data_IF_318273042902
#
_entry.id   IF_318273042902
#
_cell.length_a   1.000
_cell.length_b   1.000
_cell.length_c   1.000
_cell.angle_alpha   90.00
_cell.angle_beta   90.00
_cell.angle_gamma   90.00
#
_symmetry.space_group_name_H-M   'P 1'
#
loop_
_entity.id
_entity.type
_entity.pdbx_description
1 polymer ?
#
# COMPACT_ATOMS: atom_id res chain seq x y z
N UNK A 1 -0.88 87.80 46.46
CA UNK A 1 0.49 87.82 46.19
C UNK A 1 0.55 87.25 44.65
N UNK A 2 1.09 88.08 43.75
CA UNK A 2 1.71 87.88 43.09
C UNK A 2 2.99 86.63 42.21
N UNK A 3 2.99 86.21 41.35
CA UNK A 3 4.02 85.90 40.41
C UNK A 3 5.01 84.67 40.50
N UNK A 4 5.21 83.67 39.74
CA UNK A 4 5.32 83.83 38.01
C UNK A 4 5.11 82.22 38.00
N UNK A 5 4.80 81.44 37.10
CA UNK A 5 5.52 81.52 35.58
C UNK A 5 4.69 80.43 34.88
N UNK A 6 5.34 80.74 33.62
CA UNK A 6 4.49 79.90 32.60
C UNK A 6 5.48 78.98 32.25
N UNK A 7 5.11 77.90 31.36
CA UNK A 7 4.81 76.67 30.26
C UNK A 7 4.90 75.16 30.20
N UNK A 8 3.58 74.53 29.43
CA UNK A 8 4.00 73.48 28.95
C UNK A 8 4.97 73.68 27.44
N UNK A 9 4.95 72.74 27.06
CA UNK A 9 4.93 71.03 27.52
C UNK A 9 6.10 70.18 26.70
N UNK A 10 6.88 69.08 27.11
CA UNK A 10 7.57 68.09 26.68
C UNK A 10 6.85 66.90 27.34
N UNK A 11 6.34 65.90 25.97
CA UNK A 11 6.41 64.22 26.21
C UNK A 11 7.32 63.47 26.76
N UNK A 12 7.49 62.50 26.78
CA UNK A 12 7.50 61.43 26.74
C UNK A 12 7.64 60.14 27.94
N UNK A 13 6.50 59.03 27.91
CA UNK A 13 6.64 58.12 28.27
C UNK A 13 6.26 57.49 29.55
N UNK A 14 4.99 57.18 29.44
CA UNK A 14 4.61 56.11 30.48
C UNK A 14 3.25 55.56 30.02
N UNK A 15 3.33 55.03 28.55
CA UNK A 15 2.33 54.00 28.05
C UNK A 15 3.18 52.80 27.60
N UNK A 16 3.08 52.06 28.61
CA UNK A 16 3.64 50.43 27.95
C UNK A 16 3.38 49.68 29.28
N UNK A 17 2.50 49.63 29.81
CA UNK A 17 1.63 48.57 31.46
C UNK A 17 0.82 47.88 31.22
N UNK A 18 0.07 47.55 30.30
CA UNK A 18 -1.04 46.47 30.27
C UNK A 18 -1.74 45.55 29.24
N UNK A 19 -0.55 45.44 28.11
CA UNK A 19 -0.75 44.51 27.01
C UNK A 19 0.58 43.33 27.30
N UNK A 20 0.37 43.05 28.61
CA UNK A 20 1.13 41.48 28.51
C UNK A 20 0.28 40.97 29.36
N UNK A 21 -0.80 40.80 29.02
CA UNK A 21 -1.69 39.04 29.05
C UNK A 21 -1.27 37.89 27.95
N UNK A 22 -0.72 37.16 28.41
CA UNK A 22 -0.61 35.85 28.47
C UNK A 22 -0.13 35.22 27.14
N UNK A 23 1.30 35.49 27.25
CA UNK A 23 1.84 34.63 26.03
C UNK A 23 2.46 33.96 26.99
N UNK A 24 1.73 32.79 27.40
CA UNK A 24 1.90 31.53 28.57
C UNK A 24 3.43 30.64 27.42
N UNK A 25 4.78 30.96 28.27
CA UNK A 25 5.91 30.04 28.08
C UNK A 25 5.38 29.08 27.46
N UNK A 26 5.27 28.18 26.37
CA UNK A 26 5.13 26.64 26.08
C UNK A 26 6.11 26.09 25.86
N UNK A 27 5.77 25.12 27.21
CA UNK A 27 7.15 23.76 27.74
C UNK A 27 7.25 23.17 26.28
N UNK A 28 7.88 22.71 26.25
CA UNK A 28 8.27 21.46 25.42
C UNK A 28 7.41 20.56 25.93
N UNK A 29 6.70 20.21 26.96
CA UNK A 29 5.71 19.14 27.85
C UNK A 29 4.35 19.62 27.36
N UNK A 30 4.47 20.86 27.12
CA UNK A 30 2.96 21.73 26.97
C UNK A 30 1.98 21.06 25.41
N UNK A 31 3.46 21.04 24.59
CA UNK A 31 3.77 21.16 22.91
C UNK A 31 3.18 20.09 22.63
N UNK A 32 4.25 19.17 23.32
CA UNK A 32 3.98 17.66 23.09
C UNK A 32 2.41 17.18 23.64
N UNK A 33 2.23 17.73 24.41
CA UNK A 33 0.47 17.49 25.17
C UNK A 33 -0.17 18.04 23.92
N UNK A 34 -0.15 18.96 23.72
CA UNK A 34 -1.18 19.39 22.67
C UNK A 34 -1.20 18.80 21.30
N UNK A 35 0.24 18.56 20.68
CA UNK A 35 0.74 17.69 19.99
C UNK A 35 -0.10 16.35 19.60
N UNK A 36 0.17 15.66 21.03
CA UNK A 36 -0.79 14.31 21.34
C UNK A 36 -2.08 14.38 20.67
N UNK A 37 -2.79 15.77 21.65
CA UNK A 37 -4.48 16.01 21.89
C UNK A 37 -4.71 16.21 20.21
N UNK A 38 -4.14 16.93 19.70
CA UNK A 38 -4.11 17.41 18.10
C UNK A 38 -4.11 15.66 17.03
N UNK A 39 -3.21 15.02 18.11
CA UNK A 39 -3.11 13.32 17.00
C UNK A 39 -4.18 12.85 17.49
N UNK A 40 -5.10 13.00 18.66
CA UNK A 40 -5.86 11.79 18.83
C UNK A 40 -7.50 12.50 18.30
N UNK A 41 -7.27 13.65 17.82
CA UNK A 41 -8.24 14.25 17.12
C UNK A 41 -8.26 13.65 15.22
N UNK A 42 -7.59 13.56 14.89
CA UNK A 42 -6.74 12.85 13.87
C UNK A 42 -6.24 14.80 13.05
N UNK A 43 -6.56 15.64 13.72
CA UNK A 43 -5.89 17.13 13.39
C UNK A 43 -3.92 16.64 13.09
N UNK A 44 -3.62 15.59 11.70
CA UNK A 44 -2.14 15.73 12.08
C UNK A 44 -1.38 16.41 12.00
N UNK A 45 -1.70 17.38 10.98
CA UNK A 45 -0.94 18.91 10.53
C UNK A 45 -0.44 19.54 11.91
N UNK A 46 -2.12 19.72 12.77
CA UNK A 46 -1.42 20.32 13.46
C UNK A 46 -0.68 19.97 14.57
N UNK A 47 -0.91 18.30 14.46
CA UNK A 47 0.04 17.85 15.72
C UNK A 47 1.31 17.10 15.19
N UNK A 48 1.85 18.03 14.12
CA UNK A 48 3.36 17.71 13.40
C UNK A 48 3.83 19.40 14.02
N UNK A 49 2.81 20.17 14.10
CA UNK A 49 3.39 21.92 13.88
C UNK A 49 3.92 22.03 15.73
N UNK A 50 2.84 21.56 16.38
CA UNK A 50 3.35 21.26 17.87
C UNK A 50 4.08 20.47 18.62
N UNK A 51 4.42 19.37 17.42
CA UNK A 51 5.51 18.10 18.08
C UNK A 51 6.93 18.46 17.41
N UNK A 52 6.78 19.41 16.71
CA UNK A 52 7.97 20.02 15.97
C UNK A 52 8.24 20.54 16.73
N UNK A 53 7.96 21.41 17.56
CA UNK A 53 8.14 22.87 18.30
C UNK A 53 8.37 22.13 19.66
N UNK A 54 8.20 21.17 20.05
CA UNK A 54 8.30 20.48 21.14
C UNK A 54 9.74 20.12 21.77
N UNK A 55 10.19 19.56 19.82
CA UNK A 55 12.02 19.02 19.39
C UNK A 55 12.57 20.23 19.61
N UNK A 56 12.00 21.26 18.88
CA UNK A 56 13.03 22.13 18.47
C UNK A 56 13.21 23.00 19.86
N UNK A 57 12.36 22.78 20.80
CA UNK A 57 12.84 23.56 22.59
C UNK A 57 13.74 22.45 22.80
N UNK A 58 13.31 21.46 22.87
CA UNK A 58 13.94 20.44 23.38
C UNK A 58 14.51 19.38 22.60
N UNK A 59 15.57 19.27 21.72
CA UNK A 59 15.94 18.45 21.08
C UNK A 59 15.97 17.11 21.48
N UNK A 60 16.31 16.71 22.76
CA UNK A 60 16.73 15.36 23.41
C UNK A 60 14.99 15.10 23.80
N UNK A 61 14.14 15.36 23.51
CA UNK A 61 12.59 15.15 24.09
C UNK A 61 12.36 13.88 23.47
N UNK A 62 12.75 12.64 23.55
CA UNK A 62 12.77 11.51 23.03
C UNK A 62 10.59 10.96 22.74
N UNK A 63 10.16 10.92 23.60
CA UNK A 63 8.42 11.41 23.85
C UNK A 63 8.13 12.19 22.75
N UNK A 64 8.82 13.25 22.34
CA UNK A 64 8.34 13.67 21.71
C UNK A 64 8.45 13.17 20.34
N UNK A 65 9.94 13.09 19.86
CA UNK A 65 10.17 11.74 18.68
C UNK A 65 9.27 10.87 18.19
N UNK A 66 9.30 10.45 19.38
CA UNK A 66 8.32 8.79 19.14
C UNK A 66 7.16 9.35 18.57
N UNK A 67 6.25 10.41 19.29
CA UNK A 67 4.52 11.16 18.44
C UNK A 67 5.06 11.41 17.08
N UNK A 68 6.03 12.44 16.89
CA UNK A 68 6.72 12.76 15.56
C UNK A 68 6.51 11.69 14.83
N UNK A 69 7.24 9.99 14.98
CA UNK A 69 7.32 8.73 14.04
C UNK A 69 5.72 8.49 14.30
N UNK A 70 4.84 8.19 15.15
CA UNK A 70 4.02 7.63 15.36
C UNK A 70 2.53 8.33 13.98
N UNK A 71 3.14 10.03 14.48
CA UNK A 71 2.05 10.84 13.50
C UNK A 71 2.32 10.54 11.59
N UNK A 72 3.91 10.50 11.93
CA UNK A 72 4.79 10.00 10.35
C UNK A 72 3.90 8.53 10.05
N UNK A 73 4.17 7.84 10.60
CA UNK A 73 3.47 6.73 10.56
C UNK A 73 2.13 6.55 10.00
N UNK A 74 0.94 7.42 10.63
CA UNK A 74 0.08 7.37 10.23
C UNK A 74 -0.25 7.98 8.90
N UNK A 75 0.36 8.97 8.11
CA UNK A 75 0.28 9.82 7.56
C UNK A 75 0.96 9.06 6.14
N UNK A 76 1.68 8.06 6.70
CA UNK A 76 2.07 7.10 5.37
C UNK A 76 3.46 7.84 5.10
N UNK A 77 3.89 8.70 5.68
CA UNK A 77 5.47 8.83 5.43
C UNK A 77 6.76 8.14 6.26
N UNK A 78 6.61 6.67 5.83
CA UNK A 78 7.84 6.43 6.41
C UNK A 78 8.75 6.08 6.53
N UNK A 79 9.84 7.30 5.78
CA UNK A 79 11.38 7.94 5.57
C UNK A 79 11.44 8.18 7.17
N UNK A 80 10.17 9.67 7.41
CA UNK A 80 10.21 10.27 8.48
C UNK A 80 9.87 9.76 10.00
N UNK A 81 9.10 8.88 9.67
CA UNK A 81 8.46 8.00 10.88
C UNK A 81 9.94 7.14 11.38
N UNK A 82 10.21 6.77 10.47
CA UNK A 82 11.74 5.35 10.49
C UNK A 82 12.52 6.52 11.43
N UNK A 83 13.00 7.85 10.92
CA UNK A 83 14.14 8.75 11.51
C UNK A 83 13.69 9.28 12.42
N UNK A 84 12.84 9.55 12.85
CA UNK A 84 12.11 10.09 14.44
C UNK A 84 11.72 8.55 15.39
N UNK A 85 11.46 7.71 15.44
CA UNK A 85 11.55 6.65 15.49
C UNK A 85 12.74 6.82 16.82
N UNK A 86 13.68 6.02 15.22
CA UNK A 86 15.17 5.65 15.72
C UNK A 86 15.60 6.54 17.04
N UNK A 87 15.51 7.75 16.60
CA UNK A 87 16.01 9.26 17.09
C UNK A 87 15.38 9.13 18.38
N UNK A 88 14.21 8.45 18.57
CA UNK A 88 13.55 8.77 20.13
C UNK A 88 14.14 7.17 20.77
N UNK A 89 14.90 5.89 20.29
CA UNK A 89 15.08 4.93 20.97
C UNK A 89 16.58 5.43 21.11
N UNK A 90 17.27 5.85 20.16
CA UNK A 90 18.66 6.35 20.57
C UNK A 90 19.13 6.80 21.82
N UNK A 91 17.96 7.86 22.37
CA UNK A 91 17.87 8.51 23.66
C UNK A 91 17.38 7.75 25.02
N UNK A 92 16.46 7.24 24.47
CA UNK A 92 15.39 5.80 25.21
C UNK A 92 15.15 4.55 24.53
N UNK A 93 16.00 3.79 25.05
CA UNK A 93 16.13 2.74 24.14
C UNK A 93 14.76 1.97 24.93
N UNK A 94 14.36 1.92 26.08
CA UNK A 94 13.31 1.05 26.69
C UNK A 94 12.01 1.73 26.31
N UNK A 95 11.82 2.45 25.50
CA UNK A 95 10.29 3.63 25.04
C UNK A 95 9.74 2.01 24.54
N UNK A 96 8.89 1.39 24.75
CA UNK A 96 8.17 0.21 23.90
C UNK A 96 7.13 0.70 23.08
N UNK A 97 6.90 1.60 22.95
CA UNK A 97 6.04 2.83 22.51
C UNK A 97 6.58 3.06 20.98
N UNK A 98 7.71 3.20 21.01
CA UNK A 98 8.65 3.34 19.63
C UNK A 98 8.88 2.79 19.11
N UNK A 99 9.46 1.28 19.97
CA UNK A 99 9.50 -0.25 19.22
C UNK A 99 8.63 -0.45 19.03
N UNK A 100 7.10 -0.15 19.55
CA UNK A 100 6.41 -1.25 18.62
C UNK A 100 5.83 -0.20 17.53
N UNK A 101 5.73 0.78 17.27
CA UNK A 101 5.76 1.96 16.27
C UNK A 101 6.79 1.51 14.91
N UNK A 102 7.96 1.14 15.55
CA UNK A 102 8.88 0.99 14.48
C UNK A 102 8.46 -0.36 14.39
N UNK A 103 8.39 -1.36 15.22
CA UNK A 103 8.30 -2.99 14.27
C UNK A 103 6.68 -2.96 13.10
N UNK A 104 5.84 -1.96 13.82
CA UNK A 104 4.95 -1.56 12.74
C UNK A 104 5.39 -0.82 11.68
N UNK A 105 6.33 -0.21 11.55
CA UNK A 105 6.77 0.33 10.51
C UNK A 105 7.16 -0.41 9.69
N UNK A 106 8.17 -1.38 9.95
CA UNK A 106 8.46 -2.65 9.62
C UNK A 106 8.28 -3.20 8.35
N UNK A 107 6.65 -3.72 9.48
CA UNK A 107 5.65 -4.61 8.60
C UNK A 107 4.92 -3.69 7.77
N UNK A 108 4.45 -2.80 7.71
CA UNK A 108 3.81 -1.77 6.56
C UNK A 108 4.82 -1.12 5.91
N UNK A 109 6.36 -1.93 5.53
CA UNK A 109 7.10 -1.18 4.44
C UNK A 109 7.59 -2.69 3.97
N UNK A 110 6.70 -4.00 4.16
CA UNK A 110 7.53 -5.32 3.97
C UNK A 110 8.75 -5.61 4.22
N UNK A 111 9.30 -4.54 5.42
CA UNK A 111 10.49 -5.82 6.42
C UNK A 111 10.28 -6.20 7.27
N UNK A 112 9.57 -7.74 7.09
CA UNK A 112 9.22 -8.99 8.02
C UNK A 112 10.20 -9.05 8.89
N UNK A 113 11.35 -9.33 8.52
CA UNK A 113 12.06 -9.87 9.67
C UNK A 113 12.89 -8.89 10.45
N UNK A 114 13.07 -7.46 10.15
CA UNK A 114 12.98 -6.24 11.03
C UNK A 114 12.22 -6.07 11.77
N UNK A 115 11.05 -6.29 11.66
CA UNK A 115 9.37 -6.11 12.51
C UNK A 115 9.42 -7.43 13.56
N UNK A 116 9.89 -8.84 13.16
CA UNK A 116 10.06 -9.83 13.91
C UNK A 116 10.77 -9.73 15.11
N UNK A 117 12.12 -9.11 14.42
CA UNK A 117 13.28 -9.22 15.80
C UNK A 117 13.32 -8.26 16.38
N UNK A 118 12.46 -7.07 16.16
CA UNK A 118 12.46 -5.78 17.29
C UNK A 118 11.23 -6.63 18.13
N UNK A 119 10.19 -7.17 17.39
CA UNK A 119 9.26 -7.97 18.73
C UNK A 119 9.42 -9.12 19.29
N UNK A 120 10.58 -9.85 19.00
CA UNK A 120 11.28 -10.92 19.71
C UNK A 120 12.14 -10.09 20.90
N UNK A 121 12.68 -8.82 20.82
CA UNK A 121 13.49 -8.28 22.00
C UNK A 121 12.10 -7.40 22.91
N UNK A 122 11.14 -6.83 22.22
CA UNK A 122 10.16 -6.83 23.00
C UNK A 122 9.49 -7.83 23.69
N UNK A 123 9.07 -9.24 23.55
CA UNK A 123 8.85 -10.27 23.99
C UNK A 123 9.99 -10.47 25.56
N UNK A 124 10.99 -10.52 25.11
CA UNK A 124 11.80 -10.62 26.13
C UNK A 124 11.67 -9.78 27.36
N UNK A 125 11.83 -8.41 27.26
CA UNK A 125 11.48 -7.58 28.32
C UNK A 125 9.97 -7.10 28.70
N UNK A 126 8.54 -7.83 27.89
CA UNK A 126 7.55 -7.46 28.54
C UNK A 126 6.60 -8.78 27.61
N UNK A 127 6.83 -10.14 28.27
CA UNK A 127 6.58 -11.35 27.86
C UNK A 127 4.98 -11.38 28.43
N UNK A 128 4.62 -10.54 29.24
CA UNK A 128 3.22 -10.67 29.85
C UNK A 128 2.32 -9.88 28.51
N UNK A 129 2.45 -8.91 27.92
CA UNK A 129 1.72 -7.84 27.12
C UNK A 129 0.98 -8.48 25.38
N UNK A 130 0.14 -8.53 26.08
CA UNK A 130 -0.77 -9.08 24.58
C UNK A 130 -0.57 -8.32 23.49
N UNK A 131 -0.26 -6.94 23.54
CA UNK A 131 -0.18 -6.19 22.74
C UNK A 131 0.97 -6.62 21.65
N UNK A 132 2.07 -7.03 22.06
CA UNK A 132 3.65 -7.62 21.98
C UNK A 132 3.46 -9.00 20.75
N UNK A 133 2.14 -9.83 21.66
CA UNK A 133 2.37 -10.99 21.11
C UNK A 133 1.17 -11.00 20.03
N UNK A 134 0.24 -10.13 20.26
CA UNK A 134 -0.44 -9.96 18.85
C UNK A 134 0.55 -9.38 17.78
N UNK A 135 1.70 -7.96 17.97
CA UNK A 135 2.25 -7.90 17.22
C UNK A 135 3.28 -8.26 16.22
N UNK A 136 3.61 -9.80 17.28
CA UNK A 136 4.77 -10.85 16.31
C UNK A 136 3.77 -11.89 15.80
N UNK A 137 2.46 -11.86 16.76
CA UNK A 137 2.21 -12.83 15.43
C UNK A 137 1.12 -12.83 14.06
N UNK A 138 0.84 -11.11 14.32
CA UNK A 138 0.82 -10.22 12.47
C UNK A 138 1.72 -9.75 12.02
N UNK A 139 2.97 -9.89 12.47
CA UNK A 139 4.27 -9.58 11.75
C UNK A 139 4.17 -11.66 11.59
N UNK A 140 4.60 -12.30 11.75
CA UNK A 140 5.14 -13.91 11.52
C UNK A 140 3.88 -14.12 10.28
N UNK A 141 2.36 -13.71 10.44
CA UNK A 141 1.26 -13.71 9.34
C UNK A 141 1.92 -13.12 8.10
N UNK A 142 2.09 -12.16 8.31
CA UNK A 142 2.42 -11.34 6.84
C UNK A 142 3.74 -12.06 6.43
N UNK A 143 4.93 -12.12 7.21
CA UNK A 143 6.24 -12.75 6.52
C UNK A 143 5.68 -14.56 6.10
N UNK A 144 4.22 -14.60 5.61
CA UNK A 144 4.03 -15.82 5.42
C UNK A 144 4.61 -17.41 6.33
N UNK A 145 4.92 -16.58 7.49
CA UNK A 145 5.32 -17.85 8.57
C UNK A 145 3.90 -18.20 9.66
N UNK A 146 3.16 -18.95 9.29
CA UNK A 146 1.77 -19.59 9.46
C UNK A 146 2.20 -19.96 11.28
N UNK A 147 2.95 -20.82 11.00
CA UNK A 147 3.52 -22.08 12.04
C UNK A 147 3.96 -21.16 13.31
N UNK A 148 4.87 -20.35 12.93
CA UNK A 148 5.73 -19.28 13.99
C UNK A 148 3.95 -18.27 14.50
N UNK A 149 3.30 -18.08 13.56
CA UNK A 149 1.93 -16.74 13.73
C UNK A 149 0.90 -17.67 14.70
N UNK A 150 0.94 -18.64 14.53
CA UNK A 150 -0.18 -19.62 15.37
C UNK A 150 0.47 -20.15 17.00
N UNK A 151 1.67 -20.46 17.18
CA UNK A 151 2.21 -20.16 18.61
C UNK A 151 2.30 -18.74 19.10
N UNK A 152 2.81 -17.85 18.15
CA UNK A 152 2.48 -16.61 19.11
C UNK A 152 0.38 -16.08 19.13
N UNK A 153 -0.28 -16.14 18.41
CA UNK A 153 -1.86 -16.24 18.65
C UNK A 153 -1.95 -16.96 19.60
N UNK A 154 -1.36 -18.38 19.75
CA UNK A 154 -2.17 -18.94 21.39
C UNK A 154 -1.42 -18.64 22.25
N UNK A 155 -0.48 -18.06 22.05
CA UNK A 155 0.60 -17.38 23.46
C UNK A 155 -0.61 -15.90 24.12
N UNK A 156 -0.69 -15.00 22.87
CA UNK A 156 -1.81 -13.72 22.86
C UNK A 156 -3.41 -14.52 23.45
N UNK A 157 -3.57 -15.91 23.45
CA UNK A 157 -4.79 -16.09 23.94
C UNK A 157 -5.08 -16.40 25.00
N UNK A 158 -3.40 -17.31 25.75
CA UNK A 158 -3.52 -17.46 27.05
C UNK A 158 -3.50 -16.19 27.86
N UNK A 159 -3.44 -15.08 27.43
CA UNK A 159 -3.50 -13.57 27.84
C UNK A 159 -4.67 -13.49 28.13
N UNK A 160 -5.58 -13.16 27.29
CA UNK A 160 -6.56 -12.53 26.62
C UNK A 160 -7.55 -13.67 26.03
N UNK A 161 -8.01 -15.06 26.49
CA UNK A 161 -8.45 -15.70 26.27
C UNK A 161 -9.95 -15.23 25.10
N UNK A 162 -10.55 -14.79 25.71
CA UNK A 162 -12.13 -13.88 24.60
C UNK A 162 -11.62 -12.74 23.65
N UNK A 163 -10.28 -12.77 23.09
CA UNK A 163 -10.06 -11.90 22.08
C UNK A 163 -10.10 -12.39 20.53
N UNK A 164 -11.56 -11.74 20.66
CA UNK A 164 -12.00 -12.15 19.40
C UNK A 164 -11.43 -12.28 17.69
N UNK A 165 -10.53 -11.39 17.64
CA UNK A 165 -10.04 -10.82 16.64
C UNK A 165 -8.66 -11.52 16.24
N UNK A 166 -7.64 -12.09 17.45
CA UNK A 166 -6.58 -13.21 17.40
C UNK A 166 -7.47 -14.47 17.28
N UNK A 167 -8.14 -15.11 18.01
CA UNK A 167 -9.07 -15.87 17.49
C UNK A 167 -9.09 -16.27 15.94
N UNK A 168 -10.07 -15.31 15.33
CA UNK A 168 -9.89 -15.25 13.71
C UNK A 168 -8.71 -14.80 13.51
N UNK A 169 -7.97 -14.38 13.44
CA UNK A 169 -6.63 -14.50 12.79
C UNK A 169 -5.73 -15.84 12.83
N UNK A 170 -5.94 -16.41 14.12
CA UNK A 170 -5.57 -18.04 14.23
C UNK A 170 -5.96 -19.19 13.81
N UNK A 171 -7.50 -18.67 13.54
CA UNK A 171 -8.28 -19.54 12.37
C UNK A 171 -7.65 -19.32 10.76
N UNK A 172 -7.64 -18.00 10.72
CA UNK A 172 -6.95 -17.58 9.62
C UNK A 172 -5.23 -18.40 9.11
N UNK A 173 -4.17 -18.51 9.74
CA UNK A 173 -3.43 -19.42 9.90
C UNK A 173 -3.69 -20.98 9.77
N UNK A 174 -4.56 -21.46 10.44
CA UNK A 174 -4.61 -22.65 10.79
C UNK A 174 -5.25 -22.97 9.14
N UNK A 175 -6.65 -22.04 8.75
CA UNK A 175 -6.35 -22.67 6.93
C UNK A 175 -5.32 -22.39 6.19
N UNK A 176 -4.22 -21.37 6.51
CA UNK A 176 -3.24 -21.35 5.11
C UNK A 176 -2.24 -23.16 5.53
N UNK A 177 -1.84 -23.26 6.90
CA UNK A 177 -1.61 -24.96 7.14
C UNK A 177 -2.45 -25.71 6.47
N UNK A 178 -3.42 -25.76 6.25
CA UNK A 178 -4.36 -26.57 5.34
C UNK A 178 -5.22 -27.63 7.27
N UNK A 179 -4.71 -26.79 8.36
CA UNK A 179 -5.82 -27.27 9.43
C UNK A 179 -7.12 -27.07 9.59
N UNK A 180 -7.69 -27.42 8.38
CA UNK A 180 -8.97 -26.99 8.63
C UNK A 180 -10.17 -27.14 9.72
N UNK A 181 -9.80 -28.19 10.53
CA UNK A 181 -10.59 -28.49 12.34
C UNK A 181 -10.45 -27.41 12.52
N UNK A 182 -9.03 -27.08 12.82
CA UNK A 182 -8.97 -25.81 14.17
C UNK A 182 -9.64 -24.74 13.47
N UNK A 183 -9.29 -24.15 12.28
CA UNK A 183 -10.28 -22.97 11.74
C UNK A 183 -11.40 -22.70 11.85
N UNK A 184 -12.15 -23.75 11.55
CA UNK A 184 -13.59 -23.98 11.79
C UNK A 184 -14.44 -23.77 13.28
N UNK A 185 -13.18 -24.09 14.56
CA UNK A 185 -13.34 -24.30 15.53
C UNK A 185 -13.27 -22.81 16.58
N UNK A 186 -11.87 -22.41 16.00
CA UNK A 186 -11.36 -20.92 16.35
C UNK A 186 -12.71 -19.70 15.41
N UNK A 187 -12.75 -19.95 14.66
CA UNK A 187 -14.14 -19.07 13.98
C UNK A 187 -14.88 -18.95 14.60
N UNK A 188 -15.87 -20.45 15.01
CA UNK A 188 -16.80 -20.17 15.77
C UNK A 188 -16.56 -19.94 16.99
N UNK A 189 -15.80 -20.25 17.88
CA UNK A 189 -15.21 -19.33 19.22
C UNK A 189 -15.34 -18.01 19.27
N UNK A 190 -14.78 -17.59 18.26
CA UNK A 190 -14.96 -16.10 17.66
C UNK A 190 -16.20 -15.41 17.75
N UNK A 191 -17.07 -16.22 16.39
CA UNK A 191 -18.63 -15.89 16.63
C UNK A 191 -20.01 -16.13 17.68
N UNK A 192 -18.96 -16.95 18.72
CA UNK A 192 -19.96 -17.08 19.71
C UNK A 192 -19.98 -16.34 20.43
N UNK A 193 -19.06 -15.20 20.97
CA UNK A 193 -18.35 -13.89 21.12
C UNK A 193 -19.08 -12.79 20.97
N UNK A 194 -18.56 -12.80 19.49
CA UNK A 194 -19.09 -11.11 18.37
C UNK A 194 -19.52 -12.13 16.98
N UNK A 195 -21.14 -11.93 17.18
CA UNK A 195 -21.51 -12.49 15.81
C UNK A 195 -21.22 -11.69 14.37
N UNK A 196 -21.01 -10.37 15.04
CA UNK A 196 -20.81 -9.81 13.79
C UNK A 196 -19.77 -9.43 13.29
N UNK A 197 -18.86 -10.18 12.89
CA UNK A 197 -17.78 -10.49 12.26
C UNK A 197 -17.59 -10.96 10.92
N UNK A 198 -17.27 -9.90 10.16
CA UNK A 198 -17.43 -10.21 8.47
C UNK A 198 -16.22 -11.22 7.96
N UNK A 199 -14.46 -11.00 8.60
CA UNK A 199 -14.37 -12.57 8.28
C UNK A 199 -13.99 -13.54 8.91
N UNK A 200 -14.58 -13.13 9.92
CA UNK A 200 -14.95 -14.77 10.20
C UNK A 200 -16.49 -15.10 9.69
N UNK A 201 -16.76 -14.74 9.44
CA UNK A 201 -18.41 -14.98 8.94
C UNK A 201 -18.25 -15.64 7.25
N UNK A 202 -17.58 -15.12 6.99
CA UNK A 202 -17.08 -15.31 4.96
C UNK A 202 -15.81 -16.42 5.28
N UNK A 203 -14.90 -16.44 5.93
CA UNK A 203 -14.07 -17.27 5.74
C UNK A 203 -14.34 -18.37 6.38
N UNK A 204 -15.53 -18.40 7.20
CA UNK A 204 -16.35 -20.45 7.69
C UNK A 204 -17.38 -20.68 6.83
N UNK A 205 -17.86 -19.20 6.56
CA UNK A 205 -18.64 -19.78 5.24
C UNK A 205 -18.17 -20.44 3.92
N UNK A 206 -16.82 -19.48 3.53
CA UNK A 206 -16.43 -20.20 2.51
C UNK A 206 -16.04 -21.65 2.98
N UNK A 207 -15.33 -22.36 3.88
CA UNK A 207 -15.54 -23.55 4.54
C UNK A 207 -16.34 -23.90 3.85
N UNK A 208 -17.85 -23.83 4.44
CA UNK A 208 -18.55 -24.78 4.64
C UNK A 208 -19.05 -24.70 3.17
N UNK A 209 -19.03 -23.26 2.13
CA UNK A 209 -18.92 -23.62 0.66
C UNK A 209 -18.33 -25.07 0.37
N UNK A 210 -17.24 -24.79 0.63
CA UNK A 210 -15.92 -26.10 -0.20
C UNK A 210 -16.77 -27.59 0.23
N UNK A 211 -16.77 -27.55 1.37
CA UNK A 211 -17.18 -29.01 2.36
C UNK A 211 -18.84 -29.31 1.65
N UNK A 212 -19.47 -28.22 0.68
CA UNK A 212 -20.83 -28.27 -0.16
C UNK A 212 -21.95 -28.15 1.45
N UNK A 213 -21.49 -27.67 2.29
CA UNK A 213 -22.18 -27.77 3.67
C UNK A 213 -23.52 -26.20 3.33
N UNK A 214 -24.60 -25.98 2.32
CA UNK A 214 -24.39 -25.16 1.78
C UNK A 214 -25.74 -24.23 2.55
N UNK A 215 -26.28 -24.95 3.47
CA UNK A 215 -27.27 -24.69 4.78
C UNK A 215 -26.44 -23.72 5.85
N UNK A 216 -25.11 -24.52 6.19
CA UNK A 216 -24.33 -23.99 6.72
C UNK A 216 -23.71 -22.66 6.33
N UNK A 217 -23.17 -22.36 5.05
CA UNK A 217 -22.67 -21.54 4.59
C UNK A 217 -23.20 -19.88 4.30
N UNK A 218 -24.59 -20.36 3.45
CA UNK A 218 -25.34 -19.28 3.20
C UNK A 218 -25.53 -18.10 4.35
N UNK A 219 -26.15 -18.76 5.42
CA UNK A 219 -26.44 -17.29 6.25
C UNK A 219 -24.95 -16.57 7.05
N UNK A 220 -24.08 -17.40 6.80
CA UNK A 220 -22.41 -16.74 7.27
C UNK A 220 -22.13 -15.51 6.17
N UNK A 221 -22.27 -16.28 5.37
CA UNK A 221 -21.66 -15.38 3.76
C UNK A 221 -22.68 -14.12 3.73
N UNK A 222 -24.03 -14.27 3.73
CA UNK A 222 -25.22 -13.25 3.89
C UNK A 222 -24.66 -12.30 5.16
N UNK A 223 -23.98 -12.95 6.19
CA UNK A 223 -23.95 -11.92 7.82
C UNK A 223 -22.72 -11.13 7.22
N UNK A 224 -21.44 -11.48 7.01
CA UNK A 224 -20.59 -10.87 6.21
C UNK A 224 -20.49 -10.10 5.24
N UNK A 225 -21.38 -10.11 3.82
CA UNK A 225 -22.03 -9.20 3.07
C UNK A 225 -22.37 -8.16 3.39
N UNK A 226 -22.98 -8.77 4.52
CA UNK A 226 -24.19 -7.19 4.98
C UNK A 226 -23.10 -6.14 5.59
N UNK A 227 -22.33 -7.04 6.99
CA UNK A 227 -21.10 -5.89 7.74
C UNK A 227 -20.28 -5.56 7.06
N UNK A 228 -19.92 -5.95 5.80
CA UNK A 228 -19.15 -5.71 4.65
C UNK A 228 -19.20 -5.46 3.48
N UNK A 229 -20.25 -4.97 3.09
CA UNK A 229 -20.69 -5.01 1.63
C UNK A 229 -19.04 -5.05 0.40
N UNK A 230 -18.16 -4.33 0.80
CA UNK A 230 -17.15 -4.36 -0.15
C UNK A 230 -16.16 -5.86 0.06
N UNK A 231 -16.23 -7.01 1.03
CA UNK A 231 -16.18 -7.91 1.29
C UNK A 231 -16.10 -9.19 -0.35
N UNK A 232 -15.49 -8.53 -1.03
CA UNK A 232 -15.62 -9.15 -2.49
C UNK A 232 -15.70 -10.35 -2.37
N UNK A 233 -14.62 -11.18 -1.92
CA UNK A 233 -14.21 -12.76 -1.75
C UNK A 233 -15.52 -13.52 -0.83
N UNK A 234 -16.04 -12.62 0.21
CA UNK A 234 -17.08 -13.73 0.41
C UNK A 234 -18.68 -13.34 -0.01
N UNK A 235 -18.65 -12.13 -1.12
CA UNK A 235 -19.72 -11.54 -2.03
C UNK A 235 -19.58 -13.32 -3.28
N UNK A 236 -18.19 -13.10 -3.80
CA UNK A 236 -18.21 -14.23 -4.63
C UNK A 236 -18.74 -15.82 -3.85
N UNK A 237 -18.16 -16.06 -2.80
CA UNK A 237 -18.73 -17.35 -2.14
C UNK A 237 -19.85 -17.24 -1.82
N UNK A 238 -21.11 -16.31 -1.63
CA UNK A 238 -22.18 -16.44 -1.53
C UNK A 238 -22.86 -16.25 -3.42
N UNK A 239 -22.38 -15.40 -4.33
CA UNK A 239 -23.02 -16.22 -5.47
C UNK A 239 -22.87 -17.37 -5.47
N UNK A 240 -21.59 -18.23 -5.44
CA UNK A 240 -21.65 -19.79 -5.92
C UNK A 240 -22.58 -20.78 -4.64
N UNK A 241 -22.81 -20.37 -3.77
CA UNK A 241 -23.74 -20.90 -2.89
C UNK A 241 -25.19 -20.97 -3.27
N UNK A 242 -25.67 -19.78 -4.26
CA UNK A 242 -26.66 -19.21 -4.66
C UNK A 242 -26.94 -19.68 -5.47
N UNK A 243 -25.94 -19.96 -6.50
CA UNK A 243 -25.38 -21.09 -7.79
C UNK A 243 -26.50 -22.37 -7.60
N UNK A 244 -25.90 -23.18 -6.40
CA UNK A 244 -26.04 -24.39 -6.19
C UNK A 244 -27.04 -25.27 -5.71
N UNK A 245 -27.44 -24.04 -4.91
CA UNK A 245 -29.28 -23.50 -4.54
C UNK A 245 -29.96 -23.36 -5.45
N UNK A 246 -29.80 -23.21 -7.12
CA UNK A 246 -30.54 -22.56 -7.99
C UNK A 246 -31.27 -21.50 -7.87
N UNK A 247 -30.59 -20.51 -7.08
CA UNK A 247 -31.30 -19.15 -6.77
C UNK A 247 -30.56 -18.29 -8.01
N UNK A 248 -30.80 -18.03 -8.78
CA UNK A 248 -29.94 -17.70 -9.92
C UNK A 248 -30.25 -16.46 -10.21
N UNK A 249 -31.26 -16.02 -10.07
CA UNK A 249 -31.31 -14.22 -10.31
C UNK A 249 -30.22 -13.22 -9.01
N UNK A 250 -30.47 -14.21 -8.24
CA UNK A 250 -29.62 -13.78 -6.57
C UNK A 250 -28.31 -14.01 -6.93
N UNK A 251 -27.83 -14.91 -8.01
CA UNK A 251 -26.33 -15.53 -7.83
C UNK A 251 -26.64 -14.35 -8.88
N UNK A 252 -26.55 -13.62 -10.13
CA UNK A 252 -26.69 -13.15 -10.80
C UNK A 252 -26.01 -11.85 -10.02
N UNK A 253 -26.87 -10.82 -9.46
CA UNK A 253 -26.54 -9.86 -8.66
C UNK A 253 -25.30 -9.87 -8.14
N UNK A 254 -25.48 -10.56 -6.96
CA UNK A 254 -23.81 -11.18 -6.21
C UNK A 254 -22.63 -10.84 -7.25
N UNK A 255 -22.65 -11.69 -8.47
CA UNK A 255 -21.50 -11.54 -9.32
C UNK A 255 -21.38 -10.25 -10.03
N UNK A 256 -22.62 -9.67 -10.07
CA UNK A 256 -22.20 -8.53 -11.20
C UNK A 256 -21.66 -7.48 -9.85
N UNK A 257 -22.02 -7.60 -8.31
CA UNK A 257 -21.30 -6.58 -7.76
C UNK A 257 -20.24 -6.95 -7.18
N UNK A 258 -19.73 -8.05 -7.35
CA UNK A 258 -18.48 -8.73 -7.17
C UNK A 258 -17.06 -8.05 -8.54
N UNK A 259 -18.23 -7.98 -9.87
CA UNK A 259 -17.30 -7.61 -10.83
C UNK A 259 -17.36 -6.03 -10.82
N UNK A 260 -18.00 -5.48 -10.10
CA UNK A 260 -18.34 -3.75 -10.29
C UNK A 260 -16.97 -3.28 -9.02
N UNK A 261 -16.66 -4.07 -8.00
CA UNK A 261 -15.51 -3.91 -7.54
C UNK A 261 -14.35 -4.49 -8.30
N UNK A 262 -13.99 -5.26 -8.76
CA UNK A 262 -13.21 -6.01 -9.30
C UNK A 262 -13.48 -6.26 -10.80
N UNK A 263 -13.01 -5.67 -11.94
CA UNK A 263 -13.37 -5.27 -12.48
C UNK A 263 -12.50 -6.93 -13.74
N UNK A 264 -11.40 -7.22 -13.46
CA UNK A 264 -10.86 -8.26 -13.85
C UNK A 264 -11.29 -9.83 -13.29
N UNK A 265 -12.21 -9.84 -12.50
CA UNK A 265 -12.82 -11.05 -11.88
C UNK A 265 -12.92 -12.14 -12.72
N UNK A 266 -12.05 -13.10 -12.94
CA UNK A 266 -12.19 -14.41 -14.10
C UNK A 266 -13.78 -15.00 -13.98
N UNK A 267 -13.72 -15.44 -12.12
CA UNK A 267 -14.15 -16.65 -12.06
C UNK A 267 -16.14 -15.92 -12.05
N UNK A 268 -15.93 -14.94 -11.56
CA UNK A 268 -17.23 -13.87 -11.73
C UNK A 268 -17.90 -13.46 -13.02
N UNK A 269 -17.31 -13.70 -14.25
CA UNK A 269 -18.17 -13.69 -15.25
C UNK A 269 -18.23 -14.94 -15.97
N UNK A 270 -17.40 -16.27 -15.59
CA UNK A 270 -18.22 -17.38 -15.93
C UNK A 270 -19.35 -17.41 -15.17
N UNK A 271 -19.23 -17.27 -13.65
CA UNK A 271 -20.25 -18.10 -13.25
C UNK A 271 -21.49 -16.68 -13.45
N UNK A 272 -21.53 -16.01 -13.84
CA UNK A 272 -22.65 -14.70 -14.23
C UNK A 272 -23.37 -15.27 -15.66
N UNK A 273 -22.13 -15.71 -16.22
CA UNK A 273 -22.33 -15.82 -17.89
C UNK A 273 -23.74 -17.35 -17.85
N UNK A 274 -22.79 -18.42 -16.72
CA UNK A 274 -24.05 -19.79 -16.46
C UNK A 274 -24.90 -19.30 -15.66
N UNK A 275 -25.21 -17.94 -14.69
CA UNK A 275 -26.48 -17.57 -14.02
C UNK A 275 -27.26 -17.30 -15.03
N UNK A 276 -26.94 -16.28 -16.27
CA UNK A 276 -27.69 -15.93 -17.04
C UNK A 276 -28.37 -17.00 -18.34
N UNK A 277 -27.12 -18.12 -18.40
CA UNK A 277 -28.02 -19.13 -19.53
C UNK A 277 -29.04 -19.66 -18.59
N UNK A 278 -28.69 -20.33 -17.45
CA UNK A 278 -30.05 -20.76 -16.83
C UNK A 278 -31.06 -20.19 -16.87
N UNK A 279 -31.09 -18.42 -16.54
CA UNK A 279 -32.17 -17.53 -16.83
C UNK A 279 -33.15 -17.29 -18.41
N UNK A 280 -32.33 -17.76 -19.10
CA UNK A 280 -32.81 -17.89 -20.52
C UNK A 280 -32.12 -16.47 -20.83
N UNK A 281 -31.18 -15.90 -20.35
CA UNK A 281 -30.88 -14.25 -21.17
C UNK A 281 -29.97 -15.05 -21.83
N UNK A 282 -29.95 -14.90 -22.74
CA UNK A 282 -29.05 -15.76 -23.76
C UNK A 282 -27.99 -14.31 -24.37
N UNK A 283 -28.15 -13.38 -24.46
CA UNK A 283 -26.92 -12.00 -24.95
C UNK A 283 -26.27 -11.60 -24.13
N UNK A 284 -26.92 -11.71 -22.83
CA UNK A 284 -26.27 -10.88 -21.63
C UNK A 284 -25.44 -11.94 -20.97
N UNK A 285 -25.74 -13.24 -21.53
CA UNK A 285 -24.69 -14.78 -21.21
C UNK A 285 -23.63 -14.78 -22.13
N UNK A 286 -23.60 -14.57 -23.25
CA UNK A 286 -22.63 -13.98 -24.36
C UNK A 286 -21.70 -13.31 -24.12
N UNK A 287 -22.55 -11.99 -23.44
CA UNK A 287 -21.44 -11.36 -23.42
C UNK A 287 -20.10 -11.28 -22.32
N UNK A 288 -20.97 -11.82 -21.27
CA UNK A 288 -20.34 -11.83 -20.10
C UNK A 288 -19.30 -13.48 -19.87
N UNK A 289 -19.44 -14.33 -21.22
CA UNK A 289 -19.11 -15.53 -21.58
C UNK A 289 -17.84 -14.56 -22.37
N UNK A 290 -17.76 -14.01 -22.94
CA UNK A 290 -16.81 -13.28 -24.28
C UNK A 290 -15.51 -12.61 -23.61
N UNK A 291 -16.01 -11.62 -22.08
CA UNK A 291 -15.23 -11.06 -21.16
C UNK A 291 -14.26 -12.13 -20.13
N UNK A 292 -15.28 -12.91 -20.20
CA UNK A 292 -14.49 -14.31 -19.70
C UNK A 292 -13.63 -14.92 -20.43
N UNK A 293 -13.44 -15.40 -21.93
CA UNK A 293 -12.07 -15.62 -22.42
C UNK A 293 -11.64 -14.86 -22.40
N UNK A 294 -11.60 -13.49 -22.51
CA UNK A 294 -10.39 -12.81 -22.71
C UNK A 294 -9.72 -12.37 -21.54
N UNK A 295 -10.29 -12.39 -20.37
CA UNK A 295 -10.18 -12.17 -19.02
C UNK A 295 -8.77 -13.69 -18.96
N UNK A 296 -9.45 -14.75 -19.17
CA UNK A 296 -8.62 -16.00 -18.95
C UNK A 296 -8.03 -16.26 -19.94
N UNK A 297 -7.68 -15.83 -20.83
CA UNK A 297 -6.24 -15.45 -21.71
C UNK A 297 -5.25 -14.84 -21.50
N UNK A 298 -5.47 -13.92 -20.54
CA UNK A 298 -4.75 -12.62 -19.76
C UNK A 298 -4.49 -13.65 -18.87
N UNK A 299 -5.30 -14.33 -17.93
CA UNK A 299 -4.62 -14.73 -16.69
C UNK A 299 -3.50 -16.00 -17.34
N UNK A 300 -3.81 -16.70 -18.21
CA UNK A 300 -2.74 -17.99 -18.39
C UNK A 300 -1.64 -17.66 -18.72
N UNK A 301 -1.91 -16.20 -19.64
CA UNK A 301 -0.44 -15.78 -19.81
C UNK A 301 0.22 -15.00 -19.20
N UNK A 302 -0.55 -14.85 -17.84
CA UNK A 302 0.66 -13.79 -16.72
C UNK A 302 0.84 -15.62 -15.87
N UNK A 303 0.03 -16.25 -16.23
CA UNK A 303 0.30 -17.63 -14.89
C UNK A 303 1.76 -18.44 -15.95
N UNK A 304 1.55 -18.50 -16.94
CA UNK A 304 3.16 -19.23 -18.12
C UNK A 304 4.14 -18.28 -17.54
N UNK A 305 3.69 -16.49 -17.11
CA UNK A 305 5.43 -16.17 -17.50
C UNK A 305 5.94 -16.64 -15.99
N UNK A 306 4.80 -16.71 -14.64
CA UNK A 306 5.02 -16.67 -13.08
C UNK A 306 5.32 -18.14 -13.63
N UNK A 307 5.03 -18.95 -13.83
CA UNK A 307 5.68 -20.56 -13.49
C UNK A 307 7.46 -20.51 -14.26
N UNK A 308 7.65 -19.58 -15.26
CA UNK A 308 9.20 -19.63 -15.93
C UNK A 308 9.97 -18.94 -15.08
N UNK A 309 9.36 -18.00 -13.91
CA UNK A 309 10.25 -17.53 -12.74
C UNK A 309 10.48 -18.71 -12.01
N UNK A 310 9.67 -19.71 -11.24
CA UNK A 310 9.40 -20.58 -10.82
C UNK A 310 11.16 -21.32 -11.14
N UNK A 311 10.70 -21.51 -12.51
CA UNK A 311 11.68 -22.60 -12.89
C UNK A 311 13.21 -21.96 -13.00
N UNK A 312 13.26 -20.55 -13.22
CA UNK A 312 14.56 -19.63 -13.40
C UNK A 312 14.12 -19.00 -12.53
N UNK A 313 14.64 -18.79 -11.12
CA UNK A 313 14.53 -17.75 -10.40
C UNK A 313 15.21 -16.46 -10.19
N UNK A 314 16.38 -17.03 -10.31
CA UNK A 314 17.56 -16.06 -10.66
C UNK A 314 17.62 -15.24 -12.23
N UNK A 315 17.01 -15.49 -13.15
CA UNK A 315 16.82 -15.11 -14.00
C UNK A 315 16.03 -13.40 -14.68
N UNK A 316 16.67 -12.44 -14.77
CA UNK A 316 15.79 -11.22 -14.69
C UNK A 316 15.27 -10.99 -15.93
N UNK A 317 15.53 -11.43 -17.20
CA UNK A 317 14.52 -11.14 -18.63
C UNK A 317 13.29 -12.26 -18.39
N UNK A 318 13.55 -13.08 -17.04
CA UNK A 318 11.97 -13.59 -16.65
C UNK A 318 10.49 -12.44 -15.83
N UNK A 319 11.37 -11.96 -15.42
CA UNK A 319 10.82 -10.86 -14.65
C UNK A 319 10.33 -9.72 -15.27
N UNK A 320 11.16 -8.99 -16.53
CA UNK A 320 11.06 -8.45 -17.55
C UNK A 320 9.76 -8.79 -18.11
N UNK A 321 9.57 -9.89 -19.18
CA UNK A 321 8.84 -10.78 -19.91
C UNK A 321 7.68 -10.56 -18.98
N UNK A 322 7.59 -10.65 -17.81
CA UNK A 322 6.48 -10.73 -16.97
C UNK A 322 5.49 -9.36 -16.65
N UNK A 323 6.95 -8.12 -16.68
CA UNK A 323 6.44 -6.89 -16.83
C UNK A 323 5.96 -6.41 -18.09
N UNK A 324 6.44 -6.73 -18.80
CA UNK A 324 6.15 -6.53 -20.21
C UNK A 324 4.83 -6.88 -20.41
N UNK A 325 4.11 -8.39 -19.82
CA UNK A 325 2.93 -8.35 -20.14
C UNK A 325 1.71 -8.09 -18.97
N UNK A 326 2.06 -7.36 -18.14
CA UNK A 326 1.42 -6.51 -17.19
C UNK A 326 1.41 -5.33 -18.20
N UNK A 327 2.33 -4.51 -18.30
CA UNK A 327 2.04 -3.25 -19.17
C UNK A 327 1.19 -3.34 -20.39
N UNK A 328 1.29 -4.59 -21.21
CA UNK A 328 0.35 -4.62 -23.02
C UNK A 328 -1.02 -4.79 -21.51
N UNK A 329 -1.84 -5.29 -20.81
CA UNK A 329 -3.36 -5.57 -20.59
C UNK A 329 -3.21 -3.99 -19.52
N UNK A 330 -2.66 -3.18 -19.61
CA UNK A 330 -2.94 -1.69 -18.56
C UNK A 330 -2.49 -2.14 -16.80
N UNK A 331 -1.68 -3.50 -15.97
CA UNK A 331 -1.03 -3.71 -15.01
C UNK A 331 -0.30 -2.42 -14.64
N UNK A 332 0.05 -1.29 -14.46
CA UNK A 332 0.67 -0.80 -14.82
C UNK A 332 1.31 -1.06 -13.60
N UNK A 333 0.91 -0.95 -11.86
CA UNK A 333 1.86 -1.10 -11.06
C UNK A 333 2.46 -2.35 -10.83
N UNK A 334 2.01 -3.94 -11.43
CA UNK A 334 2.95 -4.95 -11.29
C UNK A 334 3.90 -4.89 -12.56
N UNK A 335 3.82 -4.14 -13.84
CA UNK A 335 4.55 -3.93 -14.45
C UNK A 335 6.05 -3.38 -14.22
N UNK A 336 6.03 -2.13 -13.10
CA UNK A 336 6.87 -1.53 -12.94
C UNK A 336 7.71 -2.58 -11.46
N UNK A 337 6.94 -2.84 -10.85
CA UNK A 337 7.28 -4.05 -9.52
C UNK A 337 8.08 -5.05 -10.40
N UNK A 338 7.45 -5.51 -11.54
CA UNK A 338 8.24 -6.86 -12.13
C UNK A 338 9.65 -6.52 -12.97
N UNK A 339 9.49 -4.81 -13.15
CA UNK A 339 10.49 -4.19 -14.09
C UNK A 339 11.90 -4.13 -12.81
N UNK A 340 11.71 -3.47 -11.86
CA UNK A 340 12.09 -4.00 -10.11
C UNK A 340 12.86 -4.92 -10.06
N UNK A 341 12.24 -6.03 -9.88
CA UNK A 341 12.27 -7.27 -9.93
C UNK A 341 13.38 -7.89 -10.50
N UNK A 342 13.76 -7.38 -11.89
CA UNK A 342 14.43 -7.69 -12.75
C UNK A 342 15.79 -7.04 -12.19
N UNK A 343 15.79 -5.49 -12.08
CA UNK A 343 16.89 -4.98 -11.81
C UNK A 343 17.65 -4.84 -10.42
N UNK A 344 16.60 -5.78 -9.30
CA UNK A 344 17.09 -6.35 -8.39
C UNK A 344 18.15 -7.65 -8.23
N UNK A 345 17.76 -8.34 -9.61
CA UNK A 345 18.22 -9.69 -9.72
C UNK A 345 19.66 -9.19 -10.65
N UNK A 346 19.74 -7.56 -11.73
CA UNK A 346 20.99 -7.71 -12.06
C UNK A 346 20.41 -5.85 -12.64
N UNK A 347 21.37 -5.59 -11.66
CA UNK A 347 21.06 -4.06 -11.62
C UNK A 347 21.61 -3.25 -13.38
N UNK A 348 22.31 -3.98 -14.01
CA UNK A 348 22.63 -3.26 -15.58
C UNK A 348 21.80 -4.20 -16.49
N UNK A 349 20.74 -4.61 -16.13
CA UNK A 349 19.78 -5.22 -16.89
C UNK A 349 18.92 -3.53 -18.15
N UNK A 350 19.73 -3.62 -18.71
CA UNK A 350 19.47 -2.22 -19.69
C UNK A 350 18.03 -2.49 -20.33
N UNK A 351 17.79 -3.65 -20.84
CA UNK A 351 16.13 -3.82 -21.17
C UNK A 351 14.78 -3.40 -19.95
N UNK A 352 15.39 -3.53 -18.40
CA UNK A 352 14.13 -3.38 -17.22
C UNK A 352 14.55 -1.99 -17.77
N UNK A 353 15.88 -1.13 -17.10
CA UNK A 353 15.86 -0.10 -17.33
C UNK A 353 14.71 0.90 -18.43
N UNK A 354 15.31 0.60 -19.77
CA UNK A 354 14.17 1.80 -20.80
C UNK A 354 13.09 1.16 -20.66
N UNK A 355 12.56 0.07 -20.22
CA UNK A 355 11.38 -0.28 -19.59
C UNK A 355 10.33 0.31 -18.76
N UNK A 356 11.58 1.09 -17.80
CA UNK A 356 10.74 1.38 -16.37
C UNK A 356 10.42 3.07 -17.12
N UNK A 357 11.61 3.40 -17.38
CA UNK A 357 11.92 4.88 -18.18
C UNK A 357 10.59 4.92 -19.07
N UNK A 358 9.95 3.88 -19.88
CA UNK A 358 9.10 4.28 -20.76
C UNK A 358 7.61 4.39 -20.23
N UNK A 359 7.89 3.51 -19.28
CA UNK A 359 6.20 3.54 -17.73
C UNK A 359 6.49 4.77 -17.68
N UNK A 360 7.24 5.60 -17.04
CA UNK A 360 7.61 6.58 -16.16
C UNK A 360 6.73 7.74 -17.14
N UNK A 361 7.57 7.74 -18.30
CA UNK A 361 7.34 8.88 -19.46
C UNK A 361 5.78 8.86 -19.45
N UNK A 362 5.29 7.39 -20.12
CA UNK A 362 4.12 7.64 -20.38
C UNK A 362 3.08 8.09 -19.41
N UNK A 363 3.23 8.00 -17.86
CA UNK A 363 2.35 8.10 -16.83
C UNK A 363 3.04 9.53 -16.43
N UNK A 364 3.42 10.19 -17.00
CA UNK A 364 3.98 11.23 -16.40
C UNK A 364 4.65 11.67 -15.28
N UNK A 365 4.80 10.33 -14.65
CA UNK A 365 5.59 10.49 -12.76
C UNK A 365 7.29 10.35 -13.13
N UNK A 366 7.85 10.72 -12.08
CA UNK A 366 8.87 9.86 -11.68
C UNK A 366 10.05 10.26 -12.78
N UNK A 367 9.99 11.80 -13.33
CA UNK A 367 10.32 11.74 -14.43
C UNK A 367 12.12 12.26 -14.30
N UNK A 368 12.80 12.65 -13.02
CA UNK A 368 13.72 12.70 -13.09
C UNK A 368 14.55 10.81 -12.82
N UNK A 369 14.01 10.14 -12.38
CA UNK A 369 14.36 8.44 -12.68
C UNK A 369 13.93 8.16 -13.89
N UNK A 370 13.14 8.56 -14.52
CA UNK A 370 12.81 7.84 -15.88
C UNK A 370 14.22 8.45 -16.96
N UNK A 371 14.40 10.20 -16.78
CA UNK A 371 16.08 10.07 -17.49
C UNK A 371 17.32 9.25 -16.76
N UNK A 372 17.33 9.38 -15.82
CA UNK A 372 18.06 8.42 -14.32
C UNK A 372 18.22 7.06 -15.58
N UNK A 373 17.45 6.15 -15.29
CA UNK A 373 17.05 4.78 -15.98
C UNK A 373 17.25 4.80 -17.52
N UNK A 374 16.73 5.78 -17.96
CA UNK A 374 17.34 6.29 -19.66
C UNK A 374 18.49 6.36 -20.11
N UNK A 375 19.21 7.16 -19.40
CA UNK A 375 20.37 7.50 -19.52
C UNK A 375 21.74 6.12 -19.36
N UNK A 376 21.52 5.39 -17.59
CA UNK A 376 21.82 3.72 -17.70
C UNK A 376 21.69 3.22 -18.81
N UNK A 377 20.35 2.83 -19.30
CA UNK A 377 20.17 2.08 -20.21
C UNK A 377 20.84 2.31 -21.61
N UNK A 378 21.06 3.54 -21.90
CA UNK A 378 21.60 3.96 -23.35
C UNK A 378 23.12 4.09 -22.93
N UNK A 379 23.97 4.43 -21.85
CA UNK A 379 24.93 4.60 -21.76
C UNK A 379 25.90 2.21 -21.80
N UNK A 380 24.72 1.58 -21.81
CA UNK A 380 24.95 0.17 -21.08
C UNK A 380 25.05 -0.27 -22.57
N UNK A 381 24.46 0.02 -23.15
CA UNK A 381 24.11 -0.52 -24.89
C UNK A 381 24.70 0.32 -25.87
N UNK A 382 24.94 1.95 -25.88
CA UNK A 382 24.79 2.78 -27.03
C UNK A 382 23.75 2.64 -28.26
N UNK A 383 22.61 2.29 -27.76
CA UNK A 383 21.37 1.88 -28.85
C UNK A 383 20.89 3.27 -28.73
N UNK A 384 20.70 3.21 -30.39
CA UNK A 384 19.88 4.52 -31.01
C UNK A 384 18.18 4.18 -30.28
N UNK A 385 17.87 3.51 -30.13
CA UNK A 385 16.52 3.12 -29.74
C UNK A 385 16.41 3.83 -27.96
N UNK A 386 17.43 3.60 -27.24
CA UNK A 386 17.18 3.78 -26.10
C UNK A 386 17.50 5.45 -25.94
N UNK A 387 18.17 6.12 -26.56
CA UNK A 387 18.64 7.69 -27.06
C UNK A 387 17.67 7.86 -27.26
N UNK A 388 16.50 7.32 -28.46
CA UNK A 388 15.30 7.85 -28.56
C UNK A 388 14.35 8.12 -27.08
N UNK A 389 14.46 7.01 -26.21
CA UNK A 389 13.44 7.05 -24.61
C UNK A 389 14.15 8.34 -24.17
N UNK A 390 15.55 8.07 -24.24
CA UNK A 390 16.69 9.13 -22.93
C UNK A 390 15.76 10.94 -23.80
N UNK A 391 15.54 10.93 -25.49
CA UNK A 391 15.13 11.79 -25.69
C UNK A 391 13.59 12.56 -25.30
N UNK A 392 12.54 11.37 -25.39
CA UNK A 392 11.25 11.16 -24.88
C UNK A 392 11.03 11.75 -23.29
N UNK A 393 11.87 11.30 -22.60
CA UNK A 393 12.39 11.72 -20.93
C UNK A 393 12.50 13.03 -20.92
N UNK A 394 13.53 13.22 -21.79
CA UNK A 394 14.09 15.03 -21.48
C UNK A 394 12.80 15.48 -21.96
N UNK A 395 12.28 15.38 -22.88
CA UNK A 395 10.79 16.28 -23.56
C UNK A 395 10.20 16.03 -22.37
N UNK A 396 9.25 15.33 -21.75
CA UNK A 396 8.40 15.23 -21.17
C UNK A 396 8.54 16.12 -19.60
N UNK A 397 10.17 16.00 -19.10
CA UNK A 397 10.55 17.10 -18.22
C UNK A 397 10.72 18.19 -18.76
N UNK A 398 10.56 18.79 -19.71
CA UNK A 398 10.70 20.05 -19.68
C UNK A 398 11.96 20.56 -20.25
N UNK A 399 12.95 19.55 -20.73
CA UNK A 399 14.12 19.82 -20.70
C UNK A 399 14.25 19.46 -22.22
N UNK A 400 13.59 20.59 -23.56
CA UNK A 400 13.42 20.91 -24.65
C UNK A 400 15.03 20.72 -25.20
N UNK A 401 15.80 21.18 -24.93
CA UNK A 401 17.30 21.28 -25.63
C UNK A 401 17.76 19.87 -25.50
N UNK A 402 17.72 19.38 -24.88
CA UNK A 402 18.11 18.11 -23.88
C UNK A 402 17.64 16.99 -24.87
N UNK A 403 16.55 17.36 -24.92
CA UNK A 403 15.21 16.56 -26.03
C UNK A 403 15.51 16.62 -27.36
N UNK A 404 15.75 17.57 -28.15
CA UNK A 404 16.06 18.33 -29.63
C UNK A 404 17.60 17.34 -29.52
N UNK A 405 18.38 17.52 -28.30
CA UNK A 405 20.09 17.22 -28.71
C UNK A 405 19.98 15.57 -28.89
N UNK A 406 19.42 14.78 -28.15
CA UNK A 406 19.39 13.42 -27.40
C UNK A 406 18.60 12.67 -29.21
N UNK A 407 17.62 13.39 -29.74
CA UNK A 407 16.94 12.99 -30.90
C UNK A 407 17.63 12.85 -31.99
N UNK A 408 18.77 14.21 -31.76
CA UNK A 408 19.51 14.22 -32.88
C UNK A 408 20.39 13.54 -32.87
N UNK A 409 21.01 13.08 -32.20
CA UNK A 409 22.20 12.05 -31.98
C UNK A 409 21.41 10.52 -32.32
N UNK A 410 19.92 10.00 -31.53
CA UNK A 410 19.53 8.84 -32.35
C UNK A 410 19.29 8.71 -33.71
N UNK A 411 18.98 9.54 -34.48
CA UNK A 411 18.79 9.91 -36.11
C UNK A 411 20.27 9.98 -36.66
N UNK A 412 21.80 10.48 -35.90
CA UNK A 412 22.40 10.04 -36.32
C UNK A 412 23.82 8.78 -35.87
N UNK A 413 23.08 8.23 -35.17
CA UNK A 413 23.13 6.70 -35.10
C UNK A 413 22.75 5.47 -36.11
N UNK A 414 21.89 5.85 -36.18
CA UNK A 414 20.55 5.38 -37.34
C UNK A 414 19.80 6.25 -38.46
N UNK A 415 21.09 6.88 -39.15
CA UNK A 415 19.63 7.71 -40.17
C UNK A 415 18.83 7.58 -41.13
N UNK A 416 18.78 5.98 -41.24
CA UNK A 416 17.25 5.11 -42.56
C UNK A 416 15.92 5.52 -41.44
N UNK A 417 16.52 5.70 -40.13
CA UNK A 417 15.20 5.29 -38.86
C UNK A 417 14.11 6.27 -39.26
N UNK A 418 13.01 6.80 -40.25
CA UNK A 418 12.28 6.70 -39.88
C UNK A 418 11.41 7.34 -38.87
N UNK A 419 11.95 6.14 -37.96
CA UNK A 419 10.38 7.07 -36.43
C UNK A 419 11.00 8.17 -35.71
N UNK A 420 12.71 7.88 -35.69
CA UNK A 420 13.19 9.38 -35.02
C UNK A 420 13.07 10.48 -35.61
N UNK A 421 12.90 10.36 -36.95
CA UNK A 421 12.83 11.66 -37.70
C UNK A 421 11.58 12.79 -37.06
N UNK A 422 10.29 11.64 -37.25
CA UNK A 422 8.56 11.54 -36.81
C UNK A 422 8.66 12.37 -35.55
N UNK A 423 9.51 11.64 -34.57
CA UNK A 423 9.74 11.89 -33.17
C UNK A 423 10.35 13.46 -33.14
N UNK A 424 11.53 13.70 -33.72
CA UNK A 424 11.95 15.31 -33.81
C UNK A 424 11.11 16.26 -34.36
N UNK A 425 10.81 16.05 -35.36
CA UNK A 425 9.35 16.23 -35.84
C UNK A 425 8.16 17.33 -34.85
N UNK A 426 7.60 16.06 -33.96
CA UNK A 426 6.67 16.12 -32.94
C UNK A 426 7.18 16.92 -31.77
N UNK A 427 8.28 16.75 -31.18
CA UNK A 427 9.47 17.63 -30.63
C UNK A 427 9.29 19.13 -30.72
N UNK A 428 9.53 19.17 -32.15
CA UNK A 428 9.02 21.00 -32.59
C UNK A 428 8.58 21.53 -32.94
N UNK A 429 7.06 21.16 -33.09
CA UNK A 429 5.55 21.56 -33.50
C UNK A 429 5.33 21.43 -31.92
N UNK A 430 5.58 20.80 -30.85
CA UNK A 430 5.16 21.02 -29.81
C UNK A 430 5.92 22.18 -29.15
N UNK A 431 7.43 22.40 -29.41
CA UNK A 431 8.08 23.27 -28.57
C UNK A 431 7.01 24.80 -29.37
N UNK A 432 7.42 24.60 -30.78
CA UNK A 432 6.68 26.03 -31.67
C UNK A 432 5.05 26.57 -31.30
N UNK A 433 4.38 25.63 -30.51
CA UNK A 433 3.30 25.91 -29.79
C UNK A 433 2.61 26.43 -28.78
N UNK A 434 4.25 26.81 -27.76
CA UNK A 434 4.35 27.08 -26.49
C UNK A 434 5.33 28.49 -26.77
N UNK A 435 5.11 28.95 -27.39
CA UNK A 435 5.92 30.56 -27.71
C UNK A 435 4.54 31.22 -28.11
#
# INVERSE_FOLDING_TARGET
MLQKGVSFPVFLLVIFLSVVWDAVAQTPQDLYARGMQAARQGEYSQALQYLHRAVDLHPEFAKAHAALGTVYLQLGDFPASEKALTRALRMAPDLVQAESNLALLYARTERFDNAIGVYQDLIQKHPESLQVWLGIASAYQQADRYEDAIEAYQESLKRSPNHTAAMSNLASCYEAVKQEAQAIRYYKAALAQEPNLPMANGNLGAIYQKQGELDKALPLLEKAVRADPRFTAARYCLGLVLTKKRKFQRAAIEYQQVIAQQSDHVGAYYNLAQAFFRLKQREEGKRAMEIYRRLNTIAQEIEDRERAILIEPNNPLKQYQLGLVYAKYGKIDKAISAFRAALALDANAHYALNALARLYILQGVELQDAIAHAEKAFHLTQSPQYMQTLALAYFQAGKRENALKAIQTAIEMDPENDAFRQTLTKMKEADGKTK
#
